data_IF_421837589302
#
_entry.id   IF_421837589302
#
_cell.length_a   1.000
_cell.length_b   1.000
_cell.length_c   1.000
_cell.angle_alpha   90.00
_cell.angle_beta   90.00
_cell.angle_gamma   90.00
#
_symmetry.space_group_name_H-M   'P 1'
#
loop_
_entity.id
_entity.type
_entity.pdbx_description
1 polymer ?
#
# COMPACT_ATOMS: atom_id res chain seq x y z
N UNK A 1 -5.94 27.26 -19.62
CA UNK A 1 -6.51 25.99 -19.22
C UNK A 1 -5.98 25.16 -18.53
N UNK A 2 -6.30 25.02 -17.10
CA UNK A 2 -5.42 24.67 -15.91
C UNK A 2 -6.46 22.89 -16.26
N UNK A 3 -5.03 22.09 -16.21
CA UNK A 3 -5.69 20.53 -16.16
C UNK A 3 -5.50 20.30 -15.47
N UNK A 4 -6.77 20.53 -14.33
CA UNK A 4 -6.49 20.05 -12.80
C UNK A 4 -6.24 18.27 -13.23
N UNK A 5 -5.32 17.99 -12.64
CA UNK A 5 -4.38 16.60 -12.39
C UNK A 5 -5.38 16.50 -11.55
N UNK A 6 -6.52 15.47 -11.78
CA UNK A 6 -7.31 14.68 -10.43
C UNK A 6 -5.78 13.94 -10.13
N UNK A 7 -5.82 14.05 -8.30
CA UNK A 7 -4.91 13.82 -7.55
C UNK A 7 -5.54 11.81 -7.53
N UNK A 8 -4.86 10.92 -8.13
CA UNK A 8 -5.71 9.45 -7.51
C UNK A 8 -6.58 9.32 -6.82
N UNK A 9 -7.16 8.92 -6.10
CA UNK A 9 -7.45 8.79 -4.38
C UNK A 9 -7.13 7.38 -4.30
N UNK A 10 -6.61 6.53 -4.99
CA UNK A 10 -5.81 5.24 -4.79
C UNK A 10 -4.75 4.77 -4.67
N UNK A 11 -4.22 4.14 -4.26
CA UNK A 11 -2.83 3.27 -4.15
C UNK A 11 -3.13 2.21 -4.66
N UNK A 12 -2.53 2.09 -6.05
CA UNK A 12 -2.10 0.84 -7.26
C UNK A 12 -1.04 0.05 -6.42
N UNK A 13 -1.65 -1.24 -6.30
CA UNK A 13 -0.83 -2.34 -5.51
C UNK A 13 -0.75 -3.54 -6.59
N UNK A 14 0.24 -4.37 -7.02
CA UNK A 14 0.17 -5.87 -7.46
C UNK A 14 1.10 -6.60 -6.11
N UNK A 15 0.44 -7.73 -6.88
CA UNK A 15 1.30 -9.01 -5.91
C UNK A 15 3.37 -9.25 -7.08
N UNK A 16 3.70 -9.25 -6.01
CA UNK A 16 5.31 -9.45 -6.64
C UNK A 16 5.17 -11.70 -6.70
N UNK A 17 5.28 -11.64 -8.20
CA UNK A 17 4.77 -13.39 -8.00
C UNK A 17 6.50 -13.91 -8.24
N UNK A 18 6.98 -14.90 -7.22
CA UNK A 18 5.61 -16.31 -7.24
C UNK A 18 5.54 -16.23 -6.19
N UNK A 19 4.52 -16.57 -5.74
CA UNK A 19 3.68 -17.83 -4.13
C UNK A 19 2.28 -18.28 -4.48
N UNK A 20 2.58 -19.22 -4.62
CA UNK A 20 0.70 -19.94 -4.69
C UNK A 20 0.49 -19.76 -3.47
N UNK A 21 -0.68 -19.04 -4.06
CA UNK A 21 -1.78 -18.80 -1.92
C UNK A 21 -2.55 -19.57 -2.56
N UNK A 22 -3.47 -20.42 -1.44
CA UNK A 22 -4.07 -21.43 -2.04
C UNK A 22 -5.99 -20.49 -2.42
N UNK A 23 -6.42 -20.61 -3.24
CA UNK A 23 -7.73 -20.25 -4.02
C UNK A 23 -8.03 -18.96 -5.07
N UNK A 24 -6.85 -18.68 -4.35
CA UNK A 24 -6.85 -17.43 -6.05
C UNK A 24 -5.76 -17.62 -6.97
N UNK A 25 -5.49 -17.30 -8.20
CA UNK A 25 -4.44 -16.83 -9.07
C UNK A 25 -4.30 -15.69 -8.99
N UNK A 26 -3.54 -14.83 -8.33
CA UNK A 26 -3.09 -13.67 -8.58
C UNK A 26 -1.76 -13.59 -9.03
N UNK A 27 -1.83 -13.35 -10.67
CA UNK A 27 -0.38 -13.21 -11.34
C UNK A 27 0.20 -11.67 -11.10
N UNK A 28 1.36 -11.93 -11.21
CA UNK A 28 2.36 -10.19 -11.36
C UNK A 28 1.68 -9.33 -11.34
N UNK A 29 0.39 -9.80 -12.72
CA UNK A 29 -0.21 -8.40 -13.56
C UNK A 29 -1.51 -8.11 -12.94
N UNK A 30 -2.11 -8.76 -12.09
CA UNK A 30 -3.14 -8.17 -11.22
C UNK A 30 -2.56 -6.97 -10.29
N UNK A 31 -3.23 -5.49 -11.06
CA UNK A 31 -2.78 -4.73 -10.26
C UNK A 31 -4.31 -4.24 -9.65
N UNK A 32 -4.03 -3.78 -8.53
CA UNK A 32 -5.08 -4.08 -7.62
C UNK A 32 -5.38 -1.99 -7.18
N UNK A 33 -6.28 -1.20 -6.69
CA UNK A 33 -6.60 -0.20 -6.68
C UNK A 33 -7.05 -0.36 -4.88
N UNK A 34 -6.52 -0.04 -4.23
CA UNK A 34 -6.95 0.46 -2.51
C UNK A 34 -6.94 1.86 -2.64
N UNK A 35 -8.37 2.57 -1.32
CA UNK A 35 -8.54 3.68 -1.15
C UNK A 35 -7.59 4.08 -0.48
N UNK A 36 -7.21 5.69 -0.63
CA UNK A 36 -5.96 6.39 -0.31
C UNK A 36 -6.87 7.36 0.85
N UNK A 37 -6.51 7.04 2.45
CA UNK A 37 -7.15 7.87 2.96
C UNK A 37 -6.33 9.47 3.98
N UNK A 38 -6.68 10.14 4.17
CA UNK A 38 -6.39 11.01 4.87
C UNK A 38 -5.94 10.39 6.12
N UNK A 39 -4.89 10.83 6.84
CA UNK A 39 -4.05 10.23 8.38
C UNK A 39 -4.92 10.82 8.86
N UNK A 40 -5.94 11.40 10.45
CA UNK A 40 -5.92 12.72 10.80
C UNK A 40 -5.17 13.13 11.74
N UNK A 41 -4.15 12.47 12.26
CA UNK A 41 -3.55 13.03 12.84
C UNK A 41 -2.45 13.59 11.81
N UNK A 42 -1.20 13.56 11.04
CA UNK A 42 -0.42 13.52 10.29
C UNK A 42 -0.98 14.93 9.17
N UNK A 43 -2.33 14.56 8.74
CA UNK A 43 -2.73 14.99 7.32
C UNK A 43 -2.12 14.18 6.12
N UNK A 44 -1.02 13.29 6.50
CA UNK A 44 -0.60 12.62 5.54
C UNK A 44 -1.23 11.66 4.58
N UNK A 45 -1.34 11.87 2.89
CA UNK A 45 -1.94 10.56 2.57
C UNK A 45 -1.66 9.31 3.07
N UNK A 46 -2.31 8.10 3.00
CA UNK A 46 -2.15 6.79 3.63
C UNK A 46 -3.06 5.85 3.22
N UNK A 47 -2.33 4.72 3.12
CA UNK A 47 -3.36 3.39 2.95
C UNK A 47 -3.10 2.29 4.02
N UNK A 48 -4.46 2.17 4.96
CA UNK A 48 -4.59 1.20 5.97
C UNK A 48 -3.85 -0.52 5.53
N UNK A 49 -3.34 -0.56 6.46
CA UNK A 49 -2.22 -2.17 6.04
C UNK A 49 -3.90 -3.27 6.05
N UNK A 50 -4.71 -2.92 6.63
CA UNK A 50 -5.79 -4.24 7.26
C UNK A 50 -6.74 -4.43 5.81
N UNK A 51 -6.85 -3.36 5.15
CA UNK A 51 -7.68 -2.98 3.37
C UNK A 51 -6.60 -3.83 2.69
N UNK A 52 -5.03 -3.59 2.85
CA UNK A 52 -4.52 -4.20 2.25
C UNK A 52 -4.10 -5.96 2.29
N UNK A 53 -4.04 -6.61 3.55
CA UNK A 53 -4.47 -7.50 3.88
C UNK A 53 -5.62 -8.10 3.49
N UNK A 54 -6.98 -7.15 3.62
CA UNK A 54 -7.59 -8.12 2.97
C UNK A 54 -7.87 -8.51 1.69
N UNK A 55 -7.45 -8.15 0.97
CA UNK A 55 -7.11 -8.71 -0.48
C UNK A 55 -5.60 -9.47 -0.65
N UNK A 56 -4.55 -9.10 0.29
CA UNK A 56 -3.63 -9.94 -0.33
C UNK A 56 -2.84 -10.82 1.29
N UNK A 57 -4.23 -11.66 1.46
CA UNK A 57 -4.00 -12.31 2.97
C UNK A 57 -2.96 -12.63 3.40
N UNK A 58 -2.01 -13.39 3.05
CA UNK A 58 -0.49 -13.19 3.30
C UNK A 58 0.70 -12.37 3.28
N UNK A 59 0.31 -10.80 2.90
CA UNK A 59 1.22 -9.76 2.73
C UNK A 59 2.40 -9.47 3.81
N UNK A 60 3.45 -9.84 3.51
CA UNK A 60 4.43 -9.54 4.73
C UNK A 60 4.35 -7.90 4.86
N UNK A 61 5.17 -7.84 3.60
CA UNK A 61 5.51 -6.38 3.64
C UNK A 61 5.07 -5.79 2.21
N UNK A 62 5.19 -4.01 1.74
CA UNK A 62 5.26 -3.50 0.73
C UNK A 62 6.40 -3.28 0.54
N UNK A 63 6.62 -3.22 -1.13
CA UNK A 63 8.14 -2.30 -1.70
C UNK A 63 7.60 -1.49 -2.84
N UNK A 64 9.04 -0.47 -2.92
CA UNK A 64 8.66 0.22 -4.39
C UNK A 64 10.63 -0.31 -5.01
N UNK A 65 10.37 -1.54 -5.96
CA UNK A 65 11.56 -1.75 -6.82
C UNK A 65 12.12 -2.91 -5.29
N UNK A 66 13.05 -2.19 -4.80
CA UNK A 66 13.78 -3.39 -4.45
C UNK A 66 13.66 -2.84 -2.36
N UNK A 67 13.34 -1.84 -2.06
CA UNK A 67 12.94 -1.01 -1.48
C UNK A 67 11.70 -1.10 -0.40
N UNK A 68 11.98 -1.79 0.87
CA UNK A 68 10.88 -2.22 1.76
C UNK A 68 10.37 -1.09 2.19
N UNK A 69 8.88 -0.31 2.16
CA UNK A 69 8.38 0.80 2.74
C UNK A 69 7.79 0.31 4.14
N UNK A 70 8.43 1.58 4.92
CA UNK A 70 8.21 0.93 6.24
C UNK A 70 6.69 2.02 6.68
N UNK A 71 6.32 1.22 7.91
CA UNK A 71 4.93 1.48 8.18
C UNK A 71 5.16 2.47 8.91
N UNK A 72 4.13 4.01 8.94
CA UNK A 72 4.30 5.05 9.76
C UNK A 72 4.84 4.91 11.27
N UNK A 73 5.24 5.53 11.36
CA UNK A 73 5.99 5.88 13.11
C UNK A 73 5.67 6.84 13.88
N UNK A 74 5.57 7.28 14.75
CA UNK A 74 5.52 8.87 15.53
C UNK A 74 6.95 9.05 15.94
N UNK A 75 7.32 10.24 15.30
CA UNK A 75 8.43 10.61 15.53
C UNK A 75 9.41 10.23 16.78
N UNK A 76 10.49 10.04 16.50
CA UNK A 76 11.36 9.77 17.59
C UNK A 76 10.78 8.36 18.20
N UNK A 77 9.87 7.27 17.70
CA UNK A 77 9.52 5.94 18.32
C UNK A 77 10.37 5.15 17.26
N UNK A 78 10.56 4.04 17.65
CA UNK A 78 10.56 2.88 16.80
C UNK A 78 9.48 1.98 16.76
N UNK A 79 8.34 2.59 17.41
CA UNK A 79 7.23 1.69 17.28
C UNK A 79 6.09 2.17 16.19
N UNK A 80 5.51 1.65 15.74
CA UNK A 80 4.33 1.53 13.97
C UNK A 80 3.32 2.05 15.02
N UNK A 81 2.73 3.11 13.98
CA UNK A 81 1.76 3.66 14.39
C UNK A 81 0.49 2.83 14.64
N UNK A 82 -0.73 2.20 15.57
CA UNK A 82 -1.84 1.37 15.58
C UNK A 82 -2.69 2.34 15.28
N UNK A 83 -4.07 2.02 13.83
CA UNK A 83 -3.60 1.08 12.80
C UNK A 83 -2.40 0.78 11.88
N UNK A 84 -2.00 0.22 12.00
CA UNK A 84 -1.04 -0.08 10.55
C UNK A 84 -1.18 0.85 9.40
N UNK A 85 -0.55 1.50 8.76
CA UNK A 85 -0.32 2.67 7.96
C UNK A 85 0.75 2.78 7.20
N UNK A 86 0.75 2.90 5.56
CA UNK A 86 1.66 2.47 4.89
C UNK A 86 1.36 4.83 4.18
N UNK A 87 2.98 5.21 3.84
CA UNK A 87 2.34 6.00 3.39
C UNK A 87 2.16 6.18 1.67
N UNK A 88 1.31 6.46 0.77
CA UNK A 88 0.85 6.55 -0.10
C UNK A 88 1.45 7.62 -1.14
N UNK A 89 1.45 6.77 -2.40
CA UNK A 89 2.16 7.22 -3.57
C UNK A 89 1.20 6.62 -4.91
N UNK A 90 0.56 7.71 -5.15
CA UNK A 90 -0.54 7.37 -6.23
C UNK A 90 -0.34 7.37 -7.45
N UNK A 91 1.31 7.88 -7.82
CA UNK A 91 1.94 7.71 -9.00
C UNK A 91 2.78 6.67 -9.57
N UNK A 92 2.56 5.79 -8.29
CA UNK A 92 3.56 4.02 -8.37
C UNK A 92 2.86 3.67 -8.19
N UNK A 93 2.96 1.81 -8.90
CA UNK A 93 2.55 0.92 -8.90
C UNK A 93 3.71 0.02 -7.79
N UNK A 94 2.89 0.03 -6.09
CA UNK A 94 3.81 -0.69 -4.69
C UNK A 94 3.98 -2.10 -5.42
N UNK A 95 4.36 -2.73 -5.09
CA UNK A 95 4.08 -4.34 -4.76
C UNK A 95 4.18 -4.66 -3.50
N UNK A 96 3.36 -5.55 -3.30
CA UNK A 96 3.24 -6.63 -2.27
C UNK A 96 3.81 -7.96 -2.59
N UNK A 97 4.48 -7.95 -0.95
CA UNK A 97 5.47 -9.18 -0.68
C UNK A 97 4.04 -10.48 -0.07
N UNK A 98 4.17 -11.63 -0.21
CA UNK A 98 3.84 -12.79 0.57
C UNK A 98 4.92 -13.27 1.29
#
# INVERSE_FOLDING_TARGET
MDASKHEANFQTFRLQAAHQTKGALFTSRDEINIIIRQDPASGRRIVLWHDIVSVFTAARCVQSGETVLPFLSDEGSSEFLEPRRIEAHPDVVLDVVL
#
